data_IF_972522017255
#
_entry.id   IF_972522017255
#
_cell.length_a   1.000
_cell.length_b   1.000
_cell.length_c   1.000
_cell.angle_alpha   90.00
_cell.angle_beta   90.00
_cell.angle_gamma   90.00
#
_symmetry.space_group_name_H-M   'P 1'
#
loop_
_entity.id
_entity.type
_entity.pdbx_description
1 polymer ?
#
# COMPACT_ATOMS: atom_id res chain seq x y z
N UNK A 1 -34.08 1.30 8.07
CA UNK A 1 -32.61 1.55 9.10
C UNK A 1 -31.84 1.21 8.74
N UNK A 2 -30.95 1.65 8.02
CA UNK A 2 -29.51 1.16 7.27
C UNK A 2 -28.47 1.29 8.08
N UNK A 3 -27.99 -0.57 8.24
CA UNK A 3 -26.68 -0.71 8.68
C UNK A 3 -25.73 -0.40 8.23
N UNK A 4 -25.41 0.91 8.71
CA UNK A 4 -23.37 1.11 8.22
C UNK A 4 -22.78 0.39 8.98
N UNK A 5 -23.00 -1.10 9.31
CA UNK A 5 -21.67 -2.09 9.61
C UNK A 5 -20.20 -1.86 9.30
N UNK A 6 -19.54 -0.89 9.01
CA UNK A 6 -18.33 -1.07 8.63
C UNK A 6 -17.14 0.53 8.52
N UNK A 7 -18.15 1.35 8.24
CA UNK A 7 -17.31 2.82 8.15
C UNK A 7 -17.52 3.63 9.77
N UNK A 8 -16.07 3.61 10.23
CA UNK A 8 -16.02 4.15 11.25
C UNK A 8 -14.73 4.85 11.10
N UNK A 9 -13.96 5.50 12.12
CA UNK A 9 -13.05 6.46 12.27
C UNK A 9 -12.76 7.11 11.55
N UNK A 10 -11.83 7.42 9.70
CA UNK A 10 -11.62 8.34 9.52
C UNK A 10 -12.71 7.92 7.92
N UNK A 11 -13.34 6.89 7.75
CA UNK A 11 -14.39 6.82 6.95
C UNK A 11 -16.35 6.93 7.68
N UNK A 12 -15.95 7.30 8.96
CA UNK A 12 -16.95 7.42 9.57
C UNK A 12 -17.85 9.12 8.77
N UNK A 13 -19.25 9.36 8.34
CA UNK A 13 -20.01 10.25 7.60
C UNK A 13 -20.19 11.53 8.66
N UNK A 14 -20.05 11.12 10.22
CA UNK A 14 -20.32 12.25 10.98
C UNK A 14 -18.88 12.87 11.74
N UNK A 15 -19.60 14.25 11.73
CA UNK A 15 -18.17 15.00 11.73
C UNK A 15 -17.53 14.98 12.52
N UNK A 16 -18.43 15.04 13.83
CA UNK A 16 -18.47 14.47 15.26
C UNK A 16 -16.81 13.30 15.38
N UNK A 17 -16.81 12.76 14.78
CA UNK A 17 -16.30 10.90 14.34
C UNK A 17 -14.75 11.40 13.41
N UNK A 18 -15.23 12.44 12.50
CA UNK A 18 -14.44 12.81 11.48
C UNK A 18 -14.59 13.94 10.84
N UNK A 19 -13.63 14.36 11.73
CA UNK A 19 -13.94 15.79 11.56
C UNK A 19 -13.70 16.43 10.36
N UNK A 20 -12.63 15.57 9.27
CA UNK A 20 -11.99 16.51 7.94
C UNK A 20 -12.27 15.72 7.20
N UNK A 21 -13.05 14.73 7.22
CA UNK A 21 -13.67 14.13 6.18
C UNK A 21 -14.64 13.21 6.02
N UNK A 22 -16.16 13.44 6.86
CA UNK A 22 -16.88 13.02 6.54
C UNK A 22 -17.96 13.50 5.66
N UNK A 23 -17.44 14.17 4.73
CA UNK A 23 -18.13 14.60 3.52
C UNK A 23 -17.92 14.28 1.89
N UNK A 24 -16.32 13.44 2.76
CA UNK A 24 -15.59 12.67 1.42
C UNK A 24 -16.07 11.44 0.98
N UNK A 25 -16.09 11.59 -0.46
CA UNK A 25 -16.56 10.14 -0.82
C UNK A 25 -15.91 8.96 -0.13
N UNK A 26 -16.37 7.79 0.06
CA UNK A 26 -15.58 7.20 1.66
C UNK A 26 -15.71 5.67 0.72
N UNK A 27 -14.26 4.97 0.20
CA UNK A 27 -14.78 3.49 0.00
C UNK A 27 -14.11 2.72 1.07
N UNK A 28 -14.81 1.51 0.93
CA UNK A 28 -13.85 0.20 1.64
C UNK A 28 -13.43 -0.68 0.66
N UNK A 29 -12.38 -1.30 0.22
CA UNK A 29 -12.14 -2.17 -0.63
C UNK A 29 -11.47 -3.56 0.68
N UNK A 30 -12.58 -4.57 0.33
CA UNK A 30 -11.88 -5.72 1.39
C UNK A 30 -10.97 -6.45 0.87
N UNK A 31 -10.06 -6.80 1.60
CA UNK A 31 -8.95 -7.57 1.73
C UNK A 31 -9.18 -9.04 1.30
N UNK A 32 -8.72 -9.88 0.29
CA UNK A 32 -8.78 -11.00 -0.40
C UNK A 32 -7.60 -11.42 -0.90
N UNK A 33 -6.63 -10.84 -1.32
CA UNK A 33 -5.76 -11.28 -1.67
C UNK A 33 -4.21 -11.85 -1.29
N UNK A 34 -4.20 -11.94 -0.16
CA UNK A 34 -3.48 -12.03 0.65
C UNK A 34 -1.89 -11.48 0.18
N UNK A 35 -1.76 -10.93 -0.52
CA UNK A 35 0.12 -9.73 -0.90
C UNK A 35 -0.98 -8.49 -1.12
N UNK A 36 -1.16 -7.56 -0.10
CA UNK A 36 -1.40 -6.60 0.05
C UNK A 36 -1.69 -5.47 -1.50
N UNK A 37 -2.19 -6.29 -2.22
CA UNK A 37 -2.24 -6.22 -3.70
C UNK A 37 -1.62 -5.81 -4.89
N UNK A 38 -0.45 -6.83 -4.94
CA UNK A 38 0.68 -6.83 -5.65
C UNK A 38 0.54 -7.98 -6.47
N UNK A 39 -0.16 -9.14 -5.97
CA UNK A 39 -0.07 -10.46 -6.65
C UNK A 39 -0.58 -10.51 -8.15
N UNK A 40 0.07 -11.36 -8.84
CA UNK A 40 -0.24 -11.60 -10.39
C UNK A 40 0.10 -12.82 -11.17
N UNK A 41 -1.13 -14.23 -10.19
CA UNK A 41 -0.76 -15.38 -10.82
C UNK A 41 -1.81 -15.54 -12.15
N UNK A 42 -1.89 -16.60 -13.26
CA UNK A 42 -3.12 -16.53 -14.11
C UNK A 42 -3.66 -17.92 -13.52
N UNK A 43 -2.57 -19.02 -12.97
CA UNK A 43 -2.74 -20.09 -12.97
C UNK A 43 -3.15 -20.34 -11.57
N UNK A 44 -4.60 -21.19 -11.28
CA UNK A 44 -5.35 -21.25 -9.70
C UNK A 44 -4.59 -22.21 -9.57
N UNK A 45 -4.78 -21.91 -8.13
CA UNK A 45 -4.05 -23.37 -7.45
C UNK A 45 -5.24 -24.27 -7.36
N UNK A 46 -4.38 -25.69 -7.67
CA UNK A 46 -5.49 -26.67 -8.18
C UNK A 46 -5.77 -27.41 -6.69
N UNK A 47 -5.34 -27.45 -5.73
CA UNK A 47 -5.42 -28.18 -4.36
C UNK A 47 -6.41 -27.08 -3.49
N UNK A 48 -5.91 -25.73 -3.46
CA UNK A 48 -6.75 -25.13 -2.70
C UNK A 48 -7.59 -24.08 -3.59
N UNK A 49 -7.80 -24.38 -4.52
CA UNK A 49 -8.61 -23.37 -5.51
C UNK A 49 -8.39 -21.60 -5.06
N UNK A 50 -7.81 -21.65 -4.79
CA UNK A 50 -6.74 -20.19 -4.65
C UNK A 50 -6.58 -19.71 -5.41
N UNK A 51 -6.58 -17.86 -5.54
CA UNK A 51 -6.06 -17.24 -6.99
C UNK A 51 -5.36 -16.00 -6.17
N UNK A 52 -4.51 -15.76 -6.68
CA UNK A 52 -3.43 -14.90 -6.29
C UNK A 52 -3.09 -13.65 -7.24
N UNK A 53 -4.20 -12.82 -7.42
CA UNK A 53 -5.24 -11.88 -8.45
C UNK A 53 -5.13 -10.37 -7.91
N UNK A 54 -4.24 -10.32 -6.83
CA UNK A 54 -4.18 -9.32 -5.56
C UNK A 54 -4.16 -7.41 -6.86
N UNK A 55 -3.00 -7.24 -7.44
CA UNK A 55 -2.85 -6.83 -8.40
C UNK A 55 -4.18 -6.09 -9.78
N UNK A 56 -4.12 -7.13 -9.64
CA UNK A 56 -5.62 -7.26 -10.90
C UNK A 56 -6.51 -7.08 -10.44
N UNK A 57 -7.08 -7.22 -9.25
CA UNK A 57 -8.54 -6.93 -7.74
C UNK A 57 -7.95 -5.55 -7.87
N UNK A 58 -6.91 -4.68 -7.74
CA UNK A 58 -6.84 -3.01 -7.39
C UNK A 58 -7.42 -2.52 -8.58
N UNK A 59 -6.64 -2.37 -9.89
CA UNK A 59 -7.06 -2.04 -11.06
C UNK A 59 -8.45 -1.94 -11.27
N UNK A 60 -9.06 -3.20 -11.28
CA UNK A 60 -10.48 -3.45 -11.40
C UNK A 60 -11.48 -2.41 -10.57
N UNK A 61 -10.97 -2.47 -9.15
CA UNK A 61 -11.55 -1.54 -8.43
C UNK A 61 -11.43 -0.16 -8.63
N UNK A 62 -10.22 0.00 -8.86
CA UNK A 62 -9.92 1.37 -8.97
C UNK A 62 -10.55 2.21 -10.62
N UNK A 63 -10.32 1.07 -12.20
CA UNK A 63 -11.41 1.13 -13.03
C UNK A 63 -12.83 1.88 -12.93
N UNK A 64 -13.45 0.69 -11.78
CA UNK A 64 -14.90 0.95 -11.49
C UNK A 64 -15.09 2.21 -10.76
N UNK A 65 -14.39 2.51 -10.19
CA UNK A 65 -14.83 3.80 -9.43
C UNK A 65 -14.41 5.19 -10.07
N UNK A 66 -13.30 5.20 -10.81
CA UNK A 66 -13.35 5.93 -12.26
C UNK A 66 -14.26 6.10 -12.68
N UNK A 67 -15.22 5.12 -13.26
CA UNK A 67 -16.30 5.46 -14.39
C UNK A 67 -17.61 5.75 -13.30
N UNK A 68 -17.53 5.62 -11.86
CA UNK A 68 -18.39 6.40 -10.54
C UNK A 68 -18.08 7.96 -10.29
N UNK A 69 -17.37 8.57 -10.96
CA UNK A 69 -16.69 9.83 -11.00
C UNK A 69 -15.51 10.21 -10.32
N UNK A 70 -14.87 8.93 -10.02
CA UNK A 70 -13.21 9.29 -9.45
C UNK A 70 -12.86 10.17 -9.94
N UNK A 71 -12.99 9.63 -11.51
CA UNK A 71 -11.80 10.27 -12.58
C UNK A 71 -11.96 12.35 -12.47
N UNK A 72 -13.30 12.45 -11.53
CA UNK A 72 -13.30 14.32 -11.36
C UNK A 72 -12.53 14.71 -10.22
N UNK A 73 -11.61 13.62 -9.45
CA UNK A 73 -11.31 13.84 -8.15
C UNK A 73 -10.22 14.95 -7.92
N UNK A 74 -10.42 15.71 -7.08
CA UNK A 74 -9.54 17.08 -6.96
C UNK A 74 -8.29 16.59 -5.87
N UNK A 75 -9.14 15.26 -4.97
CA UNK A 75 -7.79 15.14 -3.63
C UNK A 75 -8.41 13.34 -3.88
N UNK A 76 -7.33 12.80 -3.53
CA UNK A 76 -7.18 11.30 -3.03
C UNK A 76 -6.64 11.04 -2.45
N UNK A 77 -7.39 9.94 -1.64
CA UNK A 77 -6.71 9.24 0.00
C UNK A 77 -6.47 7.84 0.04
N UNK A 78 -4.88 6.98 -0.23
CA UNK A 78 -4.82 5.62 -0.06
C UNK A 78 -4.26 5.65 0.78
N UNK A 79 -5.60 4.74 1.80
CA UNK A 79 -5.12 4.29 3.45
C UNK A 79 -5.17 2.92 3.51
N UNK A 80 -5.29 2.34 4.48
CA UNK A 80 -5.25 1.15 4.83
C UNK A 80 -4.47 0.66 6.67
N UNK A 81 -5.31 -0.20 6.93
CA UNK A 81 -4.31 -1.07 8.16
C UNK A 81 -3.57 -2.24 7.97
N UNK A 82 -2.38 -2.47 8.49
CA UNK A 82 -1.36 -3.75 8.96
C UNK A 82 -1.22 -3.79 6.86
N UNK A 83 -1.72 -4.65 6.43
CA UNK A 83 -1.49 -5.58 5.62
C UNK A 83 -2.24 -4.56 4.29
N UNK A 84 -3.13 -3.98 4.89
CA UNK A 84 -3.94 -2.60 4.03
C UNK A 84 -3.06 -0.96 4.14
N UNK A 85 -1.98 -1.21 5.04
CA UNK A 85 -1.37 0.11 5.21
C UNK A 85 0.32 -0.20 4.03
N UNK A 86 0.53 -1.12 4.43
CA UNK A 86 1.67 -1.76 3.35
C UNK A 86 1.31 -1.76 1.98
N UNK A 87 -0.24 -2.14 1.90
CA UNK A 87 -0.91 -1.81 0.13
C UNK A 87 -0.74 -0.39 -0.07
N UNK A 88 -1.03 0.31 1.25
CA UNK A 88 -1.31 2.28 0.94
C UNK A 88 0.36 2.37 0.13
N UNK A 89 1.52 2.03 0.53
CA UNK A 89 2.47 1.91 0.59
C UNK A 89 2.94 2.15 -1.00
N UNK A 90 3.21 0.38 -1.22
CA UNK A 90 3.03 -0.31 -2.29
C UNK A 90 2.39 0.47 -3.46
N UNK A 91 1.06 0.52 -3.74
CA UNK A 91 0.45 0.85 -4.56
C UNK A 91 0.29 2.34 -4.52
N UNK A 92 1.14 3.07 -3.87
CA UNK A 92 0.54 4.77 -4.02
C UNK A 92 0.89 5.37 -5.05
N UNK A 93 1.85 4.85 -6.37
CA UNK A 93 2.37 5.74 -7.28
C UNK A 93 1.12 5.40 -8.71
N UNK A 94 0.92 3.72 -8.43
CA UNK A 94 0.00 3.30 -9.00
C UNK A 94 -1.64 4.11 -8.98
N UNK A 95 -1.79 4.26 -7.95
CA UNK A 95 -2.94 4.59 -7.41
C UNK A 95 -3.40 6.45 -7.97
N UNK A 96 -2.08 7.04 -7.78
CA UNK A 96 -1.85 8.38 -8.45
C UNK A 96 -1.85 8.59 -10.08
N UNK A 97 -0.99 7.55 -10.34
CA UNK A 97 -1.37 7.19 -11.98
C UNK A 97 -2.95 7.07 -12.63
N UNK A 98 -3.73 6.92 -11.69
CA UNK A 98 -5.29 6.71 -11.98
C UNK A 98 -5.77 8.23 -11.97
N UNK A 99 -5.28 9.17 -10.96
CA UNK A 99 -6.18 10.12 -11.19
C UNK A 99 -5.77 11.70 -12.17
N UNK A 100 -6.82 12.26 -11.80
CA UNK A 100 -6.44 13.38 -12.66
C UNK A 100 -4.68 13.94 -12.67
N UNK A 101 -4.41 14.91 -14.29
CA UNK A 101 -3.35 15.87 -14.11
C UNK A 101 -3.82 16.77 -13.29
N UNK A 102 -2.79 16.86 -11.45
CA UNK A 102 -3.22 18.03 -10.64
C UNK A 102 -3.90 17.51 -9.58
N UNK A 103 -4.31 16.09 -9.50
CA UNK A 103 -5.14 15.75 -8.54
C UNK A 103 -3.82 15.57 -6.97
N UNK A 104 -4.30 16.34 -6.27
CA UNK A 104 -3.41 15.96 -5.20
C UNK A 104 -3.82 14.57 -4.13
N UNK A 105 -2.53 14.01 -4.19
CA UNK A 105 -2.48 12.68 -3.89
C UNK A 105 -1.70 12.34 -2.86
N UNK A 106 -2.26 11.55 -1.56
CA UNK A 106 -1.40 11.33 0.08
C UNK A 106 -1.63 9.88 0.33
N UNK A 107 -0.87 9.12 0.95
CA UNK A 107 -1.13 7.93 1.62
C UNK A 107 -0.73 8.05 3.11
N UNK A 108 -1.82 6.94 3.80
CA UNK A 108 -1.86 7.24 5.17
C UNK A 108 -1.90 5.24 5.68
N UNK A 109 -1.00 5.27 5.66
CA UNK A 109 -0.35 3.99 5.82
C UNK A 109 -0.40 3.87 7.31
N UNK A 110 -1.20 3.00 8.39
CA UNK A 110 -1.41 2.71 9.64
C UNK A 110 -1.04 1.37 9.64
N UNK A 111 -0.32 1.39 10.81
CA UNK A 111 0.76 0.04 11.18
C UNK A 111 1.13 -0.89 9.79
N UNK A 112 1.54 0.07 8.31
CA UNK A 112 2.09 -0.41 7.13
C UNK A 112 3.69 -0.84 7.48
N UNK A 113 4.19 -0.29 8.25
CA UNK A 113 5.50 -0.09 8.33
C UNK A 113 6.36 -1.20 8.92
N UNK A 114 6.66 -2.96 7.94
CA UNK A 114 7.67 -3.76 9.04
C UNK A 114 8.81 -3.27 8.85
N UNK A 115 9.53 -3.35 10.50
CA UNK A 115 10.37 -3.23 11.02
C UNK A 115 11.85 -5.13 9.99
N UNK A 116 12.49 -4.71 9.43
CA UNK A 116 13.85 -5.84 9.07
C UNK A 116 14.95 -6.26 10.03
N UNK A 117 13.97 -6.52 11.01
CA UNK A 117 15.30 -7.32 11.97
C UNK A 117 15.40 -8.53 12.47
N UNK A 118 16.06 -9.34 12.27
CA UNK A 118 16.33 -10.65 13.13
C UNK A 118 14.74 -10.75 14.36
N UNK A 119 14.61 -11.74 13.92
CA UNK A 119 13.37 -12.72 15.45
C UNK A 119 14.44 -12.84 16.72
N UNK A 120 13.48 -12.66 18.07
CA UNK A 120 14.46 -13.59 19.05
C UNK A 120 15.43 -14.45 19.04
N UNK A 121 14.91 -15.72 18.13
CA UNK A 121 15.84 -16.60 18.11
C UNK A 121 17.18 -16.44 17.05
N UNK A 122 17.05 -15.13 17.32
CA UNK A 122 18.22 -15.04 15.72
C UNK A 122 18.34 -15.05 13.98
N UNK A 123 16.69 -16.24 13.84
CA UNK A 123 16.42 -16.17 12.55
C UNK A 123 15.89 -15.23 11.99
N UNK A 124 15.96 -15.29 10.70
CA UNK A 124 15.70 -14.26 9.74
C UNK A 124 14.38 -14.83 9.19
N UNK A 125 12.99 -14.91 9.98
CA UNK A 125 11.46 -15.40 10.27
C UNK A 125 10.79 -14.02 8.66
N UNK A 126 10.94 -12.54 8.99
CA UNK A 126 10.15 -12.00 8.45
C UNK A 126 10.63 -11.88 7.02
N UNK A 127 11.93 -11.85 6.58
CA UNK A 127 13.13 -11.82 5.07
C UNK A 127 12.18 -13.13 4.50
N UNK A 128 12.17 -14.32 5.19
CA UNK A 128 11.74 -15.79 4.44
C UNK A 128 10.26 -15.69 4.27
N UNK A 129 9.73 -15.20 5.34
CA UNK A 129 7.90 -14.89 5.26
C UNK A 129 7.67 -13.90 3.75
N UNK A 130 8.12 -13.11 3.58
CA UNK A 130 7.63 -12.09 2.38
C UNK A 130 8.93 -12.75 1.30
N UNK A 131 9.65 -13.34 1.12
CA UNK A 131 10.09 -13.94 -0.21
C UNK A 131 9.41 -15.18 -0.55
N UNK A 132 8.98 -15.90 0.65
CA UNK A 132 7.48 -16.67 0.29
C UNK A 132 6.49 -16.39 -0.54
N UNK A 133 5.96 -14.79 0.05
CA UNK A 133 4.59 -14.31 -0.27
C UNK A 133 4.86 -13.98 -1.83
N UNK A 134 5.98 -13.36 -2.17
CA UNK A 134 6.94 -12.80 -3.45
C UNK A 134 6.37 -14.14 -4.32
N UNK A 135 7.28 -15.47 -3.85
CA UNK A 135 6.72 -16.33 -4.62
C UNK A 135 5.49 -16.88 -4.64
N UNK A 136 5.01 -17.01 -4.13
CA UNK A 136 3.81 -17.14 -3.95
C UNK A 136 2.59 -16.64 -5.04
N UNK A 137 2.84 -15.51 -4.56
CA UNK A 137 1.78 -14.78 -5.16
C UNK A 137 2.67 -14.08 -6.71
N UNK A 138 3.43 -14.33 -7.55
CA UNK A 138 4.21 -13.19 -8.50
C UNK A 138 4.31 -12.01 -8.25
N UNK A 139 4.33 -11.61 -7.21
CA UNK A 139 3.96 -9.72 -6.71
C UNK A 139 5.25 -8.93 -7.33
N UNK A 140 6.59 -9.66 -7.82
CA UNK A 140 7.79 -9.17 -7.92
C UNK A 140 7.60 -8.38 -8.87
N UNK A 141 6.64 -8.96 -10.39
CA UNK A 141 6.11 -7.99 -11.27
C UNK A 141 5.36 -6.38 -11.13
N UNK A 142 4.99 -6.43 -9.42
CA UNK A 142 4.52 -5.02 -9.57
C UNK A 142 5.30 -4.29 -8.23
N UNK A 143 6.63 -4.71 -8.21
CA UNK A 143 7.25 -3.92 -7.01
C UNK A 143 8.26 -3.29 -8.23
N UNK A 144 9.10 -2.03 -7.41
CA UNK A 144 10.30 -1.19 -7.68
C UNK A 144 11.26 -2.34 -8.65
N UNK A 145 11.44 -2.33 -9.95
CA UNK A 145 12.85 -2.63 -10.31
C UNK A 145 13.95 -1.62 -9.61
N UNK A 146 14.25 -0.82 -9.34
CA UNK A 146 15.33 -0.11 -8.83
C UNK A 146 15.86 -0.46 -7.30
N UNK A 147 14.11 -0.92 -6.53
CA UNK A 147 14.52 -1.41 -5.12
C UNK A 147 14.80 -3.08 -5.35
N UNK A 148 13.99 -3.72 -6.06
CA UNK A 148 14.36 -5.70 -6.20
C UNK A 148 15.27 -5.34 -6.21
N UNK A 149 16.20 -4.82 -7.40
CA UNK A 149 17.59 -5.16 -7.90
C UNK A 149 18.70 -4.75 -6.75
N UNK A 150 18.35 -4.16 -5.96
CA UNK A 150 19.15 -3.67 -5.00
C UNK A 150 18.82 -4.52 -3.00
N UNK A 151 18.13 -5.18 -2.88
CA UNK A 151 17.64 -5.97 -1.89
C UNK A 151 16.98 -7.35 -2.25
N UNK A 152 16.56 -7.48 -3.20
CA UNK A 152 15.53 -8.54 -3.40
C UNK A 152 14.13 -8.25 -3.32
N UNK A 153 13.48 -8.88 -3.96
CA UNK A 153 12.21 -8.82 -4.01
C UNK A 153 11.42 -8.80 -2.65
N UNK A 154 11.48 -9.76 -1.70
CA UNK A 154 10.88 -10.13 -0.81
C UNK A 154 10.93 -8.67 0.36
N UNK A 155 12.02 -8.44 0.40
CA UNK A 155 12.17 -6.96 1.54
C UNK A 155 11.96 -6.26 0.49
N UNK A 156 11.53 -6.10 -0.44
CA UNK A 156 10.74 -4.81 -1.54
C UNK A 156 9.12 -4.99 -0.93
N UNK A 157 9.21 -6.11 -0.64
CA UNK A 157 7.49 -6.61 -0.14
C UNK A 157 7.55 -6.17 1.05
N UNK A 158 8.18 -6.60 1.96
CA UNK A 158 8.56 -6.12 3.68
C UNK A 158 8.09 -4.33 3.57
N UNK A 159 8.94 -3.59 3.04
CA UNK A 159 9.00 -2.12 3.31
C UNK A 159 10.32 -1.77 3.52
N UNK A 160 11.38 -2.66 3.14
CA UNK A 160 12.60 -2.02 3.76
C UNK A 160 13.36 -0.62 3.21
N UNK A 161 12.68 -0.05 1.52
CA UNK A 161 12.97 0.73 0.81
C UNK A 161 12.45 2.22 1.17
N UNK A 162 11.73 2.19 2.23
CA UNK A 162 10.72 3.44 2.74
C UNK A 162 12.06 3.84 4.07
N UNK A 163 12.00 4.89 3.25
CA UNK A 163 13.66 5.77 4.33
C UNK A 163 12.77 5.81 5.66
N UNK A 164 13.47 5.73 6.96
CA UNK A 164 13.30 5.63 8.17
C UNK A 164 12.16 6.46 8.92
N UNK A 165 12.00 7.78 8.22
CA UNK A 165 10.55 8.35 7.99
C UNK A 165 9.79 8.36 6.83
N UNK A 166 8.72 6.98 7.14
CA UNK A 166 7.71 6.95 6.34
C UNK A 166 6.86 8.30 6.28
N UNK A 167 6.78 8.82 6.72
CA UNK A 167 5.37 10.05 6.47
C UNK A 167 6.28 10.89 5.00
N UNK A 168 7.89 10.77 5.21
CA UNK A 168 7.91 11.75 3.83
C UNK A 168 7.59 11.09 2.87
N UNK A 169 7.36 9.92 2.68
CA UNK A 169 7.16 9.93 1.14
C UNK A 169 5.96 9.72 0.78
N UNK A 170 4.63 9.62 1.72
CA UNK A 170 3.18 10.06 1.49
C UNK A 170 3.31 11.78 1.43
N UNK A 171 4.08 12.47 2.31
CA UNK A 171 3.86 13.51 1.99
C UNK A 171 4.09 14.62 0.80
N UNK A 172 5.80 14.49 0.18
CA UNK A 172 6.03 15.24 -1.03
C UNK A 172 5.13 14.38 -2.33
N UNK A 173 4.66 14.76 -2.90
CA UNK A 173 3.99 14.36 -4.10
C UNK A 173 4.89 14.42 -5.03
N UNK A 174 5.30 13.77 -5.89
CA UNK A 174 6.56 13.42 -6.80
C UNK A 174 6.44 15.15 -7.33
N UNK A 175 7.21 16.04 -7.69
CA UNK A 175 8.00 16.44 -8.50
C UNK A 175 9.16 15.96 -8.93
N UNK A 176 9.64 14.97 -8.24
CA UNK A 176 11.09 14.60 -8.92
C UNK A 176 11.83 13.64 -8.62
N UNK A 177 11.11 12.29 -8.06
CA UNK A 177 11.26 11.27 -7.23
C UNK A 177 10.45 9.99 -8.14
N UNK A 178 10.71 9.36 -9.18
CA UNK A 178 10.85 7.83 -9.25
C UNK A 178 10.93 7.05 -8.14
N UNK A 179 10.18 6.59 -8.05
CA UNK A 179 10.66 5.25 -6.82
C UNK A 179 12.03 5.52 -6.49
N UNK A 180 12.64 6.31 -5.55
CA UNK A 180 14.36 6.07 -5.15
C UNK A 180 14.08 5.07 -3.86
N UNK A 181 15.02 4.16 -4.51
CA UNK A 181 15.51 3.20 -2.96
C UNK A 181 16.43 3.82 -2.28
N UNK A 182 15.80 4.75 -1.85
CA UNK A 182 16.02 5.57 -0.51
C UNK A 182 16.66 4.50 0.30
N UNK A 183 18.10 4.80 0.66
CA UNK A 183 18.99 4.55 1.56
C UNK A 183 18.28 4.75 3.06
N UNK A 184 17.95 3.99 3.86
CA UNK A 184 18.51 4.58 5.56
C UNK A 184 19.20 5.70 5.48
N UNK A 185 19.52 6.99 6.09
CA UNK A 185 20.76 7.43 5.75
C UNK A 185 21.43 6.93 7.33
N UNK A 186 22.58 6.68 7.19
CA UNK A 186 23.67 6.27 8.38
C UNK A 186 23.08 7.07 9.29
N UNK A 187 22.94 6.61 10.56
CA UNK A 187 23.14 6.55 11.84
C UNK A 187 23.95 8.30 11.98
N UNK A 188 23.21 9.37 12.46
CA UNK A 188 23.74 10.52 12.80
C UNK A 188 22.81 11.95 13.28
N UNK A 189 21.92 12.04 12.11
CA UNK A 189 20.69 12.70 12.37
C UNK A 189 19.49 12.97 13.45
N UNK A 190 19.72 13.20 14.79
CA UNK A 190 18.62 13.18 15.57
C UNK A 190 17.45 14.86 14.81
N UNK A 191 16.68 13.91 14.26
CA UNK A 191 15.80 15.48 14.62
C UNK A 191 14.24 14.93 15.29
N UNK A 192 14.04 15.41 16.86
CA UNK A 192 13.51 15.91 17.63
C UNK A 192 11.79 15.87 16.49
N UNK A 193 10.78 15.17 16.29
CA UNK A 193 9.39 15.69 16.36
C UNK A 193 8.75 15.11 18.04
#
# INVERSE_FOLDING_TARGET
MDTQSGFNGILNNQQVYNPDFYNWNRIKIRYCNGSSFTGDVEEVDLTTNLHFRGARIFEAVIKHLLAKGMENAKNGILSGCSAGGLAAILNYDRFKSFLPNGARVKCVPDAGYFIHIPYVSGTKHIENFYNGVVETHGSAKYLSKSCTSKYGAGLVLLGIWVPENPASFCRNGPSSMGSVCLQGRNKHERYLL
#
